data_IF_163423155366
#
_entry.id   IF_163423155366
#
_cell.length_a   1.000
_cell.length_b   1.000
_cell.length_c   1.000
_cell.angle_alpha   90.00
_cell.angle_beta   90.00
_cell.angle_gamma   90.00
#
_symmetry.space_group_name_H-M   'P 1'
#
loop_
_entity.id
_entity.type
_entity.pdbx_description
1 polymer ?
#
# COMPACT_ATOMS: atom_id res chain seq x y z
N UNK A 1 26.50 13.00 24.90
CA UNK A 1 26.03 12.37 23.59
C UNK A 1 24.64 11.43 23.96
N UNK A 2 23.31 12.07 24.79
CA UNK A 2 22.76 11.43 25.29
C UNK A 2 22.40 10.16 23.83
N UNK A 3 22.28 8.80 24.24
CA UNK A 3 21.38 7.86 23.51
C UNK A 3 19.97 8.06 24.02
N UNK A 4 19.19 8.42 23.54
CA UNK A 4 17.70 8.10 24.13
C UNK A 4 17.43 7.00 23.47
N UNK A 5 17.30 6.00 23.96
CA UNK A 5 17.17 4.38 24.22
C UNK A 5 15.27 4.47 24.14
N UNK A 6 14.79 4.60 22.75
CA UNK A 6 12.97 4.53 23.13
C UNK A 6 12.43 5.60 22.83
N UNK A 7 13.08 7.03 22.36
CA UNK A 7 12.04 8.11 21.62
C UNK A 7 11.50 7.90 20.12
N UNK A 8 10.55 7.53 19.84
CA UNK A 8 9.60 7.73 18.55
C UNK A 8 10.07 9.35 18.47
N UNK A 9 10.27 9.53 17.22
CA UNK A 9 9.70 10.75 16.55
C UNK A 9 8.72 10.65 15.47
N UNK A 10 7.57 11.30 15.21
CA UNK A 10 6.86 11.84 14.11
C UNK A 10 7.39 12.47 13.29
N UNK A 11 7.32 12.29 11.58
CA UNK A 11 8.23 12.55 10.80
C UNK A 11 7.08 13.33 9.85
N UNK A 12 5.93 13.43 10.90
CA UNK A 12 4.74 14.21 9.63
C UNK A 12 3.83 12.87 9.06
N UNK A 13 2.56 13.57 8.92
CA UNK A 13 1.50 13.06 8.09
C UNK A 13 1.86 12.84 6.07
N UNK A 14 2.14 11.51 5.78
CA UNK A 14 2.26 11.15 4.64
C UNK A 14 1.21 11.25 3.71
N UNK A 15 -0.09 11.18 3.97
CA UNK A 15 -1.30 10.92 3.74
C UNK A 15 -2.39 10.79 3.92
N UNK A 16 -3.72 10.89 3.24
CA UNK A 16 -5.06 10.82 4.07
C UNK A 16 -5.69 10.18 2.87
N UNK A 17 -6.51 9.18 3.76
CA UNK A 17 -7.36 8.14 3.13
C UNK A 17 -8.62 8.16 3.30
N UNK A 18 -9.48 8.44 2.00
CA UNK A 18 -10.72 7.63 2.15
C UNK A 18 -11.12 6.40 2.34
N UNK A 19 -12.13 6.11 3.39
CA UNK A 19 -13.09 4.92 3.58
C UNK A 19 -13.52 4.58 2.41
N UNK A 20 -14.29 4.62 1.84
CA UNK A 20 -14.80 4.34 0.62
C UNK A 20 -14.11 5.07 -1.10
N UNK A 21 -14.54 4.41 -2.16
CA UNK A 21 -14.01 5.06 -3.68
C UNK A 21 -14.71 6.60 -3.51
N UNK A 22 -13.91 7.55 -3.85
CA UNK A 22 -14.32 8.72 -4.56
C UNK A 22 -13.80 9.20 -5.75
N UNK A 23 -14.74 9.60 -6.45
CA UNK A 23 -13.73 10.50 -8.28
C UNK A 23 -12.95 10.63 -7.92
N UNK A 24 -12.06 10.57 -8.51
CA UNK A 24 -10.29 10.60 -9.13
C UNK A 24 -9.05 10.53 -7.97
N UNK A 25 -9.95 9.62 -7.05
CA UNK A 25 -9.15 8.17 -6.06
C UNK A 25 -8.81 6.48 -6.55
N UNK A 26 -7.42 6.48 -6.16
CA UNK A 26 -7.16 4.81 -6.17
C UNK A 26 -7.22 4.04 -5.25
N UNK A 27 -7.60 3.21 -5.48
CA UNK A 27 -7.42 1.75 -4.13
C UNK A 27 -6.10 1.70 -3.37
N UNK A 28 -5.78 1.99 -2.15
CA UNK A 28 -4.78 1.77 -1.65
C UNK A 28 -4.75 0.29 -0.94
N UNK A 29 -3.65 -0.56 -1.73
CA UNK A 29 -4.09 -2.18 -1.16
C UNK A 29 -3.15 -2.20 0.14
N UNK A 30 -3.45 -3.60 0.71
CA UNK A 30 -2.50 -3.83 1.71
C UNK A 30 -1.90 -5.17 1.74
N UNK A 31 -1.21 -5.62 2.06
CA UNK A 31 -0.39 -7.13 1.41
C UNK A 31 0.35 -6.93 3.05
N UNK A 32 0.64 -8.62 3.31
CA UNK A 32 1.10 -9.06 4.38
C UNK A 32 1.53 -10.32 3.70
N UNK A 33 2.69 -10.29 5.02
CA UNK A 33 4.27 -11.54 5.03
C UNK A 33 3.82 -12.05 6.48
N UNK A 34 3.57 -13.57 5.72
CA UNK A 34 3.40 -14.63 6.73
C UNK A 34 4.45 -14.93 7.64
N UNK A 35 6.03 -14.49 7.38
CA UNK A 35 7.07 -14.57 7.98
C UNK A 35 7.63 -13.61 9.29
N UNK A 36 7.60 -12.26 7.94
CA UNK A 36 8.11 -10.95 8.79
C UNK A 36 7.23 -10.25 10.01
N UNK A 37 5.50 -10.76 9.36
CA UNK A 37 4.56 -9.88 10.45
C UNK A 37 4.58 -8.30 9.60
N UNK A 38 5.51 -7.73 8.83
CA UNK A 38 5.39 -6.86 8.53
C UNK A 38 4.55 -6.68 7.26
N UNK A 39 3.57 -5.10 7.25
CA UNK A 39 2.94 -5.40 5.97
C UNK A 39 2.85 -4.49 5.50
N UNK A 40 2.65 -4.11 4.06
CA UNK A 40 3.25 -3.60 2.72
C UNK A 40 2.09 -2.95 1.74
N UNK A 41 2.11 -1.36 2.03
CA UNK A 41 0.87 -1.07 1.32
C UNK A 41 1.80 -0.26 -0.13
N UNK A 42 0.51 -0.22 -0.72
CA UNK A 42 0.98 0.05 -1.81
C UNK A 42 -0.46 1.17 -2.94
N UNK A 43 -0.41 1.65 -4.09
CA UNK A 43 -1.59 1.52 -4.85
C UNK A 43 -1.30 1.20 -6.18
N UNK A 44 0.08 0.72 -6.61
CA UNK A 44 0.05 -0.39 -7.57
C UNK A 44 -0.05 -2.09 -7.30
N UNK A 45 -0.71 -2.14 -7.76
CA UNK A 45 -1.08 -3.84 -8.03
C UNK A 45 0.07 -4.72 -8.55
N UNK A 46 1.04 -4.11 -9.69
CA UNK A 46 1.88 -4.72 -10.29
C UNK A 46 2.79 -5.04 -9.41
N UNK A 47 3.33 -4.17 -8.54
CA UNK A 47 4.20 -4.04 -7.38
C UNK A 47 4.31 -5.52 -6.91
N UNK A 48 3.13 -5.79 -6.12
CA UNK A 48 3.32 -7.37 -6.08
C UNK A 48 2.95 -8.34 -6.92
N UNK A 49 1.72 -8.23 -8.23
CA UNK A 49 1.50 -8.92 -8.75
C UNK A 49 0.18 -9.94 -8.60
N UNK A 50 -0.21 -9.62 -7.32
CA UNK A 50 -2.05 -9.98 -7.15
C UNK A 50 -2.57 -9.48 -6.30
N UNK A 51 -4.14 -9.63 -6.74
CA UNK A 51 -5.31 -8.27 -5.56
C UNK A 51 -6.11 -9.50 -5.48
N UNK A 52 -5.76 -10.86 -5.52
CA UNK A 52 -6.94 -12.16 -5.13
C UNK A 52 -6.73 -12.30 -3.60
N UNK A 53 -7.77 -13.04 -2.95
CA UNK A 53 -6.89 -12.99 -1.54
C UNK A 53 -6.59 -14.73 -1.56
N UNK A 54 -5.90 -14.86 -1.02
CA UNK A 54 -5.53 -16.50 -0.80
C UNK A 54 -3.85 -16.90 -1.70
N UNK A 55 -4.02 -15.94 -2.34
CA UNK A 55 -2.34 -15.83 -3.51
C UNK A 55 -1.51 -15.06 -2.87
N UNK A 56 -0.19 -16.03 -3.36
CA UNK A 56 1.04 -15.21 -2.62
C UNK A 56 1.62 -14.72 -4.18
N UNK A 57 1.93 -13.29 -3.95
CA UNK A 57 2.31 -12.61 -5.02
C UNK A 57 3.77 -12.40 -4.95
N UNK A 58 4.76 -11.79 -5.22
CA UNK A 58 5.81 -11.14 -5.07
C UNK A 58 6.68 -10.99 -4.09
N UNK A 59 7.73 -11.48 -3.57
CA UNK A 59 8.34 -11.42 -2.48
C UNK A 59 7.54 -12.15 -1.08
N UNK A 60 6.78 -13.21 -1.50
CA UNK A 60 5.91 -14.00 -0.62
C UNK A 60 4.67 -13.31 0.53
N UNK A 61 4.67 -11.63 -0.53
CA UNK A 61 3.32 -11.30 -0.04
C UNK A 61 1.83 -11.79 -0.31
N UNK A 62 1.09 -11.83 0.60
CA UNK A 62 -0.15 -12.13 0.41
C UNK A 62 -1.13 -11.28 0.44
N UNK A 63 -1.80 -11.03 -0.61
CA UNK A 63 -3.17 -9.77 -0.76
C UNK A 63 -4.12 -10.01 0.56
N UNK A 64 -4.45 -8.96 1.17
CA UNK A 64 -5.02 -8.52 2.25
C UNK A 64 -6.53 -7.92 1.91
N UNK A 65 -6.36 -6.84 1.07
CA UNK A 65 -7.53 -6.18 0.63
C UNK A 65 -7.11 -4.73 0.64
N UNK A 66 -8.43 -3.91 -0.13
CA UNK A 66 -8.31 -2.52 0.04
C UNK A 66 -8.35 -1.89 1.33
N UNK A 67 -7.41 -1.43 1.57
CA UNK A 67 -8.18 -0.92 3.02
C UNK A 67 -8.55 0.76 3.01
N UNK A 68 -8.25 1.49 2.03
CA UNK A 68 -8.80 2.79 1.68
C UNK A 68 -8.94 3.33 -0.22
N UNK A 69 -8.77 4.49 0.01
CA UNK A 69 -8.85 5.20 -0.98
C UNK A 69 -8.22 6.80 -1.06
N UNK A 70 -7.02 6.67 -2.21
CA UNK A 70 -6.07 7.84 -1.77
C UNK A 70 -5.86 8.74 -3.31
N UNK A 71 -6.14 9.95 -3.07
CA UNK A 71 -5.53 10.80 -4.68
C UNK A 71 -4.08 10.17 -4.77
N UNK A 72 -4.05 9.85 -6.07
CA UNK A 72 -2.65 9.62 -6.25
C UNK A 72 -1.82 11.13 -6.62
N UNK A 73 -0.50 10.79 -6.29
CA UNK A 73 0.58 12.24 -6.38
C UNK A 73 0.28 12.38 -7.59
N UNK A 74 -0.04 13.53 -7.81
CA UNK A 74 -0.82 13.93 -9.36
C UNK A 74 0.14 14.43 -10.38
N UNK A 75 0.98 13.42 -11.13
CA UNK A 75 2.07 13.20 -12.23
C UNK A 75 1.93 12.40 -12.42
N UNK A 76 1.70 10.59 -11.72
CA UNK A 76 1.91 9.78 -12.11
C UNK A 76 0.29 9.38 -13.08
N UNK A 77 0.35 9.14 -14.35
CA UNK A 77 -0.77 8.71 -14.94
C UNK A 77 -1.30 7.71 -14.52
N UNK A 78 -2.45 8.39 -13.58
CA UNK A 78 -4.06 6.91 -13.71
C UNK A 78 -4.21 6.14 -14.82
N UNK A 79 -3.29 5.85 -15.73
CA UNK A 79 -3.39 5.31 -16.80
C UNK A 79 -3.53 3.67 -16.26
N UNK A 80 -5.00 3.46 -16.05
CA UNK A 80 -5.17 2.13 -16.36
C UNK A 80 -4.12 0.77 -16.12
N UNK A 81 -4.26 0.46 -14.56
CA UNK A 81 -3.48 -0.50 -13.64
C UNK A 81 -3.80 -1.92 -14.95
N UNK A 82 -3.47 -2.27 -15.55
CA UNK A 82 -3.16 -3.35 -16.23
C UNK A 82 -2.21 -3.85 -15.66
N UNK A 83 -1.79 -4.39 -14.87
CA UNK A 83 -0.73 -5.74 -14.95
C UNK A 83 -0.34 -6.59 -15.98
N UNK A 84 0.07 -6.02 -17.10
CA UNK A 84 0.17 -6.93 -17.77
C UNK A 84 0.81 -8.33 -17.24
N UNK A 85 0.40 -9.21 -17.49
CA UNK A 85 0.72 -11.03 -16.89
C UNK A 85 1.49 -11.57 -17.96
#
# INVERSE_FOLDING_TARGET
RDVIVGSWRSIGIEAYVYSSFQQGTVPFYRYNHSITAQPFYTTSMCEIGTVYPGLIGRYGYRYDGIVGYVVPAEWSSANIAVCEQ
#
